data_IF_210830365336
#
_entry.id   IF_210830365336
#
_cell.length_a   1.000
_cell.length_b   1.000
_cell.length_c   1.000
_cell.angle_alpha   90.00
_cell.angle_beta   90.00
_cell.angle_gamma   90.00
#
_symmetry.space_group_name_H-M   'P 1'
#
loop_
_entity.id
_entity.type
_entity.pdbx_description
1 polymer ?
#
# COMPACT_ATOMS: atom_id res chain seq x y z
N UNK A 1 -7.15 4.10 -8.95
CA UNK A 1 -8.44 3.52 -8.97
C UNK A 1 -8.71 2.82 -10.21
N UNK A 2 -8.22 2.60 -10.85
CA UNK A 2 -8.43 1.75 -12.67
C UNK A 2 -8.02 0.47 -12.54
N UNK A 3 -6.32 0.60 -12.07
CA UNK A 3 -6.39 -1.60 -11.89
C UNK A 3 -6.86 -2.01 -10.70
N UNK A 4 -7.55 -1.90 -10.06
CA UNK A 4 -8.03 -2.67 -8.64
C UNK A 4 -9.50 -3.08 -8.98
N UNK A 5 -10.07 -2.34 -9.75
CA UNK A 5 -11.41 -2.31 -10.63
C UNK A 5 -10.88 -3.77 -11.37
N UNK A 6 -9.95 -3.34 -12.67
CA UNK A 6 -9.81 -4.56 -13.50
C UNK A 6 -10.00 -5.77 -12.70
N UNK A 7 -8.80 -6.06 -12.01
CA UNK A 7 -8.95 -7.38 -11.29
C UNK A 7 -9.68 -7.95 -10.67
N UNK A 8 -10.51 -7.05 -10.17
CA UNK A 8 -12.04 -7.77 -9.13
C UNK A 8 -13.20 -8.26 -10.40
N UNK A 9 -13.15 -7.20 -11.59
CA UNK A 9 -13.88 -7.91 -12.89
C UNK A 9 -13.09 -9.30 -13.95
N UNK A 10 -12.16 -9.06 -13.54
CA UNK A 10 -10.98 -10.61 -13.80
C UNK A 10 -11.58 -11.39 -13.38
N UNK A 11 -11.61 -11.58 -11.66
CA UNK A 11 -12.08 -12.68 -10.85
C UNK A 11 -12.72 -12.78 -11.42
N UNK A 12 -14.26 -11.80 -11.20
CA UNK A 12 -15.50 -12.37 -11.07
C UNK A 12 -15.83 -13.19 -12.87
N UNK A 13 -15.25 -12.99 -13.85
CA UNK A 13 -15.50 -13.25 -14.61
C UNK A 13 -14.79 -15.21 -14.83
N UNK A 14 -13.42 -14.97 -13.69
CA UNK A 14 -12.72 -16.77 -13.66
C UNK A 14 -13.76 -17.50 -12.85
N UNK A 15 -14.67 -16.93 -11.48
CA UNK A 15 -15.28 -17.63 -10.90
C UNK A 15 -16.78 -18.13 -11.77
N UNK A 16 -16.90 -17.28 -12.30
CA UNK A 16 -18.49 -17.63 -13.53
C UNK A 16 -17.95 -18.99 -14.35
N UNK A 17 -16.93 -18.45 -14.81
CA UNK A 17 -16.62 -20.23 -16.02
C UNK A 17 -15.99 -21.11 -14.70
N UNK A 18 -15.53 -21.19 -13.63
CA UNK A 18 -15.59 -22.01 -12.62
C UNK A 18 -16.95 -22.43 -12.00
N UNK A 19 -17.60 -21.68 -12.24
CA UNK A 19 -19.59 -22.45 -11.37
C UNK A 19 -19.99 -22.76 -12.98
N UNK A 20 -19.88 -22.23 -14.29
CA UNK A 20 -20.51 -23.22 -15.50
C UNK A 20 -19.96 -24.33 -15.44
N UNK A 21 -18.27 -24.49 -15.12
CA UNK A 21 -17.67 -25.93 -15.50
C UNK A 21 -18.05 -26.92 -14.73
N UNK A 22 -18.24 -26.20 -13.09
CA UNK A 22 -18.85 -27.07 -11.87
C UNK A 22 -20.51 -27.97 -12.49
N UNK A 23 -21.39 -26.84 -12.63
CA UNK A 23 -22.56 -27.03 -13.39
C UNK A 23 -22.83 -27.74 -14.70
N UNK A 24 -22.16 -28.25 -15.63
CA UNK A 24 -22.14 -29.08 -16.68
C UNK A 24 -21.80 -30.33 -16.13
N UNK A 25 -20.72 -30.52 -15.02
CA UNK A 25 -20.63 -31.85 -14.60
C UNK A 25 -21.63 -32.33 -13.38
N UNK A 26 -22.24 -31.13 -13.02
CA UNK A 26 -23.47 -31.90 -12.25
C UNK A 26 -24.32 -32.29 -12.96
N UNK A 27 -24.59 -32.12 -13.71
CA UNK A 27 -25.83 -32.09 -15.27
C UNK A 27 -25.44 -33.21 -15.81
N UNK A 28 -24.45 -33.96 -15.82
CA UNK A 28 -24.12 -35.30 -16.83
C UNK A 28 -23.80 -36.41 -15.87
N UNK A 29 -23.56 -36.09 -14.37
CA UNK A 29 -23.69 -37.11 -13.47
C UNK A 29 -25.01 -37.89 -12.80
N UNK A 30 -25.14 -38.97 -13.30
CA UNK A 30 -26.23 -39.80 -12.91
C UNK A 30 -26.07 -40.38 -11.95
N UNK A 31 -25.25 -40.42 -11.20
CA UNK A 31 -24.90 -42.03 -10.12
C UNK A 31 -24.54 -41.39 -8.50
N UNK A 32 -25.26 -41.59 -7.69
CA UNK A 32 -24.18 -40.97 -6.02
C UNK A 32 -22.90 -41.19 -5.99
N UNK A 33 -22.33 -42.18 -6.17
CA UNK A 33 -20.41 -41.90 -5.82
C UNK A 33 -20.21 -40.65 -7.02
N UNK A 34 -20.34 -40.39 -7.80
CA UNK A 34 -20.14 -39.06 -8.68
C UNK A 34 -19.75 -37.71 -8.20
N UNK A 35 -21.10 -37.47 -7.58
CA UNK A 35 -21.70 -36.22 -6.75
C UNK A 35 -20.96 -36.14 -5.36
N UNK A 36 -20.45 -37.46 -4.95
CA UNK A 36 -19.55 -37.68 -3.67
C UNK A 36 -18.23 -37.14 -3.71
N UNK A 37 -17.69 -37.85 -5.54
CA UNK A 37 -16.29 -37.78 -5.17
C UNK A 37 -16.02 -36.29 -6.10
N UNK A 38 -16.91 -35.61 -6.50
CA UNK A 38 -16.87 -33.95 -6.92
C UNK A 38 -17.30 -33.42 -5.89
N UNK A 39 -18.25 -32.99 -4.69
CA UNK A 39 -17.76 -32.52 -3.65
C UNK A 39 -16.23 -32.81 -2.63
N UNK A 40 -15.94 -33.87 -2.64
CA UNK A 40 -14.82 -34.25 -2.13
C UNK A 40 -13.60 -33.01 -2.73
N UNK A 41 -13.73 -33.44 -4.01
CA UNK A 41 -12.66 -32.56 -5.13
C UNK A 41 -13.12 -30.86 -4.82
N UNK A 42 -14.30 -30.62 -4.75
CA UNK A 42 -14.22 -28.97 -4.26
C UNK A 42 -14.10 -28.83 -2.74
N UNK A 43 -14.17 -30.25 -2.31
CA UNK A 43 -13.61 -29.23 -0.51
C UNK A 43 -12.22 -29.22 -0.41
N UNK A 44 -10.91 -30.21 -1.29
CA UNK A 44 -9.69 -30.46 -1.67
C UNK A 44 -9.03 -28.84 -2.49
N UNK A 45 -10.10 -28.57 -3.47
CA UNK A 45 -9.69 -27.16 -3.80
C UNK A 45 -10.04 -26.11 -3.18
N UNK A 46 -11.26 -26.02 -2.39
CA UNK A 46 -11.19 -24.70 -1.71
C UNK A 46 -10.24 -24.95 0.16
N UNK A 47 -9.54 -25.67 0.39
CA UNK A 47 -8.46 -26.19 1.15
C UNK A 47 -7.65 -25.88 0.44
N UNK A 48 -6.95 -26.24 -0.49
CA UNK A 48 -5.31 -25.67 -1.64
C UNK A 48 -6.10 -23.83 -1.65
N UNK A 49 -7.11 -23.44 -2.00
CA UNK A 49 -7.04 -22.01 -2.29
C UNK A 49 -7.22 -21.05 -1.20
N UNK A 50 -7.80 -22.00 0.53
CA UNK A 50 -7.52 -21.49 1.61
C UNK A 50 -6.16 -21.52 2.27
N UNK A 51 -5.72 -22.11 2.12
CA UNK A 51 -3.79 -22.38 2.16
C UNK A 51 -2.88 -21.20 1.33
N UNK A 52 -3.28 -21.04 -0.28
CA UNK A 52 -2.70 -20.40 -0.92
C UNK A 52 -3.09 -18.53 -0.34
N UNK A 53 -4.46 -18.39 0.07
CA UNK A 53 -4.58 -17.21 0.78
C UNK A 53 -4.01 -17.16 2.07
N UNK A 54 -4.10 -17.95 2.82
CA UNK A 54 -3.34 -17.99 4.06
C UNK A 54 -1.51 -17.72 3.96
N UNK A 55 -1.11 -18.18 2.92
CA UNK A 55 0.57 -17.92 2.63
C UNK A 55 0.35 -16.65 2.81
N UNK A 56 -0.51 -16.23 1.54
CA UNK A 56 -0.20 -14.52 0.63
C UNK A 56 -0.76 -13.38 1.86
N UNK A 57 -1.45 -13.91 2.79
CA UNK A 57 -1.82 -12.76 3.92
C UNK A 57 -0.41 -12.31 4.96
N UNK A 58 -0.10 -13.67 4.55
CA UNK A 58 1.43 -13.74 6.08
C UNK A 58 2.37 -12.90 5.08
N UNK A 59 3.10 -13.28 3.64
CA UNK A 59 3.88 -12.22 2.81
C UNK A 59 3.44 -10.53 2.70
N UNK A 60 1.64 -10.32 2.30
CA UNK A 60 1.31 -9.30 2.73
C UNK A 60 2.23 -8.49 3.78
N UNK A 61 1.93 -8.86 4.75
CA UNK A 61 1.81 -8.23 6.19
C UNK A 61 3.58 -8.41 6.52
N UNK A 62 4.04 -9.15 6.04
CA UNK A 62 5.75 -8.97 6.18
C UNK A 62 6.02 -7.95 4.97
N UNK A 63 5.11 -7.68 3.98
CA UNK A 63 5.91 -6.73 3.22
C UNK A 63 6.02 -5.17 3.97
N UNK A 64 4.06 -5.22 4.72
CA UNK A 64 3.89 -3.98 5.01
C UNK A 64 4.97 -3.41 6.27
N UNK A 65 5.07 -4.03 7.17
CA UNK A 65 5.91 -4.23 8.33
C UNK A 65 7.60 -3.80 8.09
N UNK A 66 8.04 -4.57 6.96
CA UNK A 66 9.33 -4.19 6.23
C UNK A 66 9.53 -2.61 6.05
N UNK A 67 8.49 -2.11 4.82
CA UNK A 67 8.54 -0.84 4.52
C UNK A 67 8.36 0.19 5.91
N UNK A 68 7.56 -0.18 7.04
CA UNK A 68 7.72 0.67 7.88
C UNK A 68 8.87 0.78 8.63
N UNK A 69 9.50 -0.52 8.73
CA UNK A 69 10.93 -0.40 8.91
C UNK A 69 11.91 0.55 8.32
N UNK A 70 11.72 0.67 7.54
CA UNK A 70 12.25 1.34 6.22
C UNK A 70 12.48 2.96 6.65
N UNK A 71 10.97 2.97 6.50
CA UNK A 71 10.27 4.39 6.56
C UNK A 71 11.10 5.34 7.98
N UNK A 72 10.58 3.95 9.34
CA UNK A 72 11.46 4.47 11.01
C UNK A 72 12.79 4.86 10.53
N UNK A 73 13.44 3.69 10.14
CA UNK A 73 15.16 4.28 10.21
C UNK A 73 15.55 5.44 9.52
N UNK A 74 14.68 5.41 8.09
CA UNK A 74 14.71 6.94 7.06
C UNK A 74 14.60 8.00 8.20
N UNK A 75 13.67 8.15 8.92
CA UNK A 75 13.04 9.17 10.10
C UNK A 75 14.26 8.82 11.12
N UNK A 76 14.70 8.26 11.91
CA UNK A 76 15.58 8.01 12.62
C UNK A 76 17.36 8.80 12.42
N UNK A 77 17.28 8.65 11.15
CA UNK A 77 18.79 9.24 10.55
C UNK A 77 20.17 8.60 10.62
N UNK A 78 19.58 7.56 11.33
CA UNK A 78 20.67 6.86 11.95
C UNK A 78 20.65 5.18 12.40
N UNK A 79 21.06 4.22 11.19
CA UNK A 79 21.57 2.98 11.04
C UNK A 79 22.40 2.25 12.09
N UNK A 80 22.45 2.56 13.12
CA UNK A 80 23.36 2.25 14.28
C UNK A 80 22.36 0.90 14.50
N UNK A 81 23.39 -0.49 14.60
CA UNK A 81 23.11 -1.93 14.45
C UNK A 81 22.01 -2.19 15.94
N UNK A 82 22.57 -1.60 17.09
CA UNK A 82 21.51 -1.78 18.35
C UNK A 82 20.25 -0.53 17.89
N UNK A 83 20.32 0.00 17.04
CA UNK A 83 18.99 0.68 16.82
C UNK A 83 17.86 -0.29 15.95
N UNK A 84 18.53 -0.84 15.21
CA UNK A 84 18.12 -2.04 14.05
C UNK A 84 16.81 -3.05 14.91
N UNK A 85 17.90 -3.72 16.08
CA UNK A 85 18.05 -4.70 17.15
C UNK A 85 16.58 -4.33 18.18
N UNK A 86 16.93 -3.20 18.42
CA UNK A 86 15.70 -2.86 19.09
C UNK A 86 14.29 -3.04 18.26
N UNK A 87 14.62 -2.51 17.37
CA UNK A 87 13.48 -2.25 16.25
C UNK A 87 12.77 -3.50 16.29
N UNK A 88 13.63 -4.03 15.92
CA UNK A 88 13.20 -5.74 15.31
C UNK A 88 12.31 -6.09 16.54
N UNK A 89 12.37 -6.22 18.29
CA UNK A 89 12.30 -6.59 18.76
C UNK A 89 10.97 -5.43 19.19
N UNK A 90 10.48 -4.43 18.92
CA UNK A 90 9.77 -3.53 18.64
C UNK A 90 7.89 -4.17 17.81
N UNK A 91 8.85 -4.95 16.57
CA UNK A 91 7.85 -5.35 15.93
C UNK A 91 7.53 -6.95 16.12
N UNK A 92 7.57 -7.48 17.48
CA UNK A 92 7.29 -8.55 17.60
C UNK A 92 6.18 -8.29 18.33
N UNK A 93 5.66 -6.82 18.32
CA UNK A 93 4.21 -6.36 19.19
C UNK A 93 3.35 -5.70 18.60
N UNK A 94 2.30 -6.02 18.24
CA UNK A 94 1.53 -5.48 17.56
C UNK A 94 1.04 -4.02 17.93
N UNK A 95 1.05 -3.82 19.49
CA UNK A 95 0.88 -2.35 20.23
C UNK A 95 2.40 -1.21 19.45
N UNK A 96 3.44 -1.64 19.53
CA UNK A 96 4.22 -1.21 18.58
C UNK A 96 4.29 -0.67 17.72
N UNK A 97 3.61 -1.81 16.87
CA UNK A 97 4.17 -1.38 15.34
C UNK A 97 2.83 -0.08 15.24
N UNK A 98 2.19 -0.13 15.56
CA UNK A 98 1.08 0.94 15.84
C UNK A 98 1.16 2.34 16.20
N UNK A 99 2.24 2.52 17.62
CA UNK A 99 2.63 3.20 17.76
C UNK A 99 3.86 3.98 16.98
N UNK A 100 4.74 3.12 16.10
CA UNK A 100 5.56 3.32 15.21
C UNK A 100 5.16 3.68 13.65
N UNK A 101 3.65 3.11 13.53
CA UNK A 101 3.26 3.66 12.36
C UNK A 101 2.53 5.12 12.43
N UNK A 102 2.36 5.42 13.82
CA UNK A 102 2.04 7.01 13.84
C UNK A 102 2.70 7.95 14.05
N UNK A 103 4.27 7.37 14.85
CA UNK A 103 5.25 8.23 14.40
C UNK A 103 5.84 8.56 13.24
N UNK A 104 5.92 7.33 12.37
CA UNK A 104 6.37 8.17 10.60
C UNK A 104 5.35 8.86 10.30
N UNK A 105 4.32 8.72 10.23
CA UNK A 105 2.96 9.36 9.70
C UNK A 105 3.22 10.59 9.93
N UNK A 106 3.31 11.12 11.09
CA UNK A 106 3.44 12.13 12.00
C UNK A 106 4.44 13.10 11.35
N UNK A 107 5.76 12.89 11.18
CA UNK A 107 7.21 12.90 10.52
C UNK A 107 7.35 13.31 9.23
N UNK A 108 6.43 12.31 8.42
CA UNK A 108 5.62 12.53 7.22
C UNK A 108 5.26 13.62 6.55
N UNK A 109 4.24 13.91 7.90
CA UNK A 109 2.89 14.74 7.39
C UNK A 109 4.02 16.29 7.88
N UNK A 110 5.05 16.66 8.55
CA UNK A 110 5.59 17.72 9.04
C UNK A 110 6.57 18.22 8.28
N UNK A 111 7.65 17.03 7.45
CA UNK A 111 8.49 17.23 6.66
C UNK A 111 7.43 17.93 5.18
N UNK A 112 6.65 17.47 4.71
CA UNK A 112 5.77 17.63 4.10
C UNK A 112 5.32 19.32 3.77
N UNK A 113 4.59 19.45 4.99
CA UNK A 113 4.45 20.84 5.60
C UNK A 113 5.66 21.89 5.47
N UNK A 114 6.56 20.92 5.49
CA UNK A 114 7.70 21.77 5.81
C UNK A 114 8.39 22.49 4.12
N UNK A 115 8.23 21.30 3.82
CA UNK A 115 8.79 21.37 2.54
C UNK A 115 7.53 22.72 1.54
N UNK A 116 6.53 22.27 1.70
CA UNK A 116 5.37 22.83 1.10
C UNK A 116 5.33 24.47 1.65
N UNK A 117 5.58 24.98 2.83
CA UNK A 117 6.43 26.35 3.36
C UNK A 117 7.41 27.09 2.89
N UNK A 118 8.04 26.23 2.46
CA UNK A 118 9.52 26.62 1.87
C UNK A 118 9.28 26.87 0.28
N UNK A 119 8.68 26.32 -0.45
CA UNK A 119 8.22 26.75 -1.90
C UNK A 119 7.36 27.71 -2.14
N UNK A 120 6.44 28.01 -0.58
CA UNK A 120 5.27 29.08 -0.63
C UNK A 120 6.44 30.23 -0.81
N UNK A 121 7.36 30.29 0.21
CA UNK A 121 8.44 31.51 0.51
C UNK A 121 9.14 31.62 -0.71
N UNK A 122 9.55 30.80 -1.27
CA UNK A 122 10.49 30.71 -2.23
C UNK A 122 9.86 31.60 -3.52
N UNK A 123 8.29 31.09 -3.67
CA UNK A 123 7.25 31.53 -4.90
C UNK A 123 6.87 33.06 -4.56
N UNK A 124 6.85 33.29 -3.34
CA UNK A 124 6.26 34.99 -2.66
C UNK A 124 8.19 35.77 -3.07
N UNK A 125 9.31 35.21 -2.81
CA UNK A 125 10.22 35.65 -3.02
C UNK A 125 10.63 36.56 -4.36
N UNK A 126 10.44 34.89 -5.58
CA UNK A 126 10.53 35.31 -6.94
C UNK A 126 9.75 36.74 -6.71
N UNK A 127 8.42 36.73 -6.75
CA UNK A 127 7.20 37.53 -7.05
C UNK A 127 7.80 38.95 -6.18
N UNK A 128 8.17 39.30 -5.33
CA UNK A 128 8.85 40.42 -4.68
C UNK A 128 10.08 40.87 -5.33
N UNK A 129 10.86 39.97 -5.96
CA UNK A 129 11.95 40.64 -6.88
C UNK A 129 11.54 41.07 -8.18
N UNK A 130 10.40 40.56 -8.87
CA UNK A 130 10.14 40.91 -10.22
C UNK A 130 9.31 42.36 -10.03
N UNK A 131 8.36 42.47 -9.03
CA UNK A 131 7.65 43.72 -8.34
C UNK A 131 8.59 44.79 -8.16
N UNK A 132 9.92 44.41 -7.39
CA UNK A 132 11.17 45.32 -7.39
C UNK A 132 11.96 45.88 -8.39
N UNK A 133 12.42 44.59 -9.49
CA UNK A 133 12.25 45.38 -10.43
C UNK A 133 11.89 46.00 -11.90
N UNK A 134 10.41 45.96 -11.61
CA UNK A 134 9.69 46.29 -12.64
C UNK A 134 9.70 48.11 -11.70
N UNK A 135 9.05 47.48 -10.74
CA UNK A 135 8.91 49.32 -10.02
C UNK A 135 10.64 50.38 -10.43
N UNK A 136 11.50 49.86 -10.24
CA UNK A 136 12.98 50.15 -10.67
C UNK A 136 12.83 50.83 -12.11
N UNK A 137 12.40 50.21 -12.84
CA UNK A 137 12.19 50.53 -14.55
C UNK A 137 11.34 51.60 -14.37
N UNK A 138 10.16 51.59 -14.15
CA UNK A 138 9.38 52.39 -13.98
C UNK A 138 9.74 53.96 -13.51
N UNK A 139 10.49 53.41 -12.35
CA UNK A 139 10.85 54.89 -12.03
C UNK A 139 12.49 55.55 -12.54
N UNK A 140 13.62 55.08 -13.25
CA UNK A 140 14.16 55.16 -14.08
C UNK A 140 13.55 55.78 -15.56
N UNK A 141 12.26 55.16 -16.16
CA UNK A 141 12.07 55.78 -17.15
C UNK A 141 10.82 57.05 -16.80
N UNK A 142 10.41 57.05 -16.04
CA UNK A 142 9.73 58.53 -15.29
C UNK A 142 11.03 60.15 -14.85
N UNK A 143 12.46 59.46 -15.34
CA UNK A 143 13.34 60.44 -15.24
C UNK A 143 13.84 61.03 -16.34
#
# INVERSE_FOLDING_TARGET
>A
NRCSKASISSGFSFIYLILRQIYGLYATSSNKCDIILFLLLMCIVILILSFAIYNQRQTISQYKDNDLKYRYIKMQGQAAENNIYRLDRQFRYRDSVTIIRNQVKRYEQLVQEQAERIERARREAEEAEILQKETESLKRNSK
#
